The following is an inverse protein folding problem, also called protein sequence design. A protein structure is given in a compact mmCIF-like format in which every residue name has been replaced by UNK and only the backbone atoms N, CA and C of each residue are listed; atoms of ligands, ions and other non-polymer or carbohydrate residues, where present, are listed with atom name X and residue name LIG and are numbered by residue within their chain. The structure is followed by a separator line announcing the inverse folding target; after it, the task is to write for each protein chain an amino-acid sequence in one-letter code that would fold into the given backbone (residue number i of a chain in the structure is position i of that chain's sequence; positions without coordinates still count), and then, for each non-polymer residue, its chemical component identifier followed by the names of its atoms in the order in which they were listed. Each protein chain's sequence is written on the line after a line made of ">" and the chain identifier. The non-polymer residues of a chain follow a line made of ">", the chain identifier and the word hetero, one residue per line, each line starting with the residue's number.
data_IF_928900532933
#
_entry.id   IF_928900532933
#
_cell.length_a   1.000
_cell.length_b   1.000
_cell.length_c   1.000
_cell.angle_alpha   90.00
_cell.angle_beta   90.00
_cell.angle_gamma   90.00
#
_symmetry.space_group_name_H-M   'P 1'
#
loop_
_entity.id
_entity.type
_entity.pdbx_description
1 polymer ?
#
# COMPACT_ATOMS: atom_id res chain seq x y z
N UNK A 1 -6.62 -6.12 -6.37
CA UNK A 1 -5.49 -4.95 -6.14
C UNK A 1 -4.27 -5.30 -5.53
N UNK A 2 -3.09 -5.41 -6.43
CA UNK A 2 -1.43 -4.81 -5.88
C UNK A 2 -0.81 -3.96 -5.06
N UNK A 3 -0.36 -3.81 -4.07
CA UNK A 3 0.29 -2.71 -3.64
C UNK A 3 1.74 -3.01 -3.14
N UNK A 4 2.26 -2.34 -3.98
CA UNK A 4 4.15 -1.82 -3.94
C UNK A 4 4.44 -1.23 -3.17
N UNK A 5 6.01 -1.82 -2.45
CA UNK A 5 6.59 -0.52 -1.85
C UNK A 5 7.91 -0.81 -1.86
N UNK A 6 8.63 0.23 -1.76
CA UNK A 6 10.20 0.45 -1.62
C UNK A 6 10.59 1.67 -0.84
N UNK A 7 11.87 1.49 -0.29
CA UNK A 7 11.90 2.45 0.63
C UNK A 7 12.61 3.55 -0.57
N UNK A 8 12.45 4.48 -0.42
CA UNK A 8 12.88 5.89 -1.40
C UNK A 8 14.28 6.61 -0.29
N UNK A 9 14.11 6.74 1.22
CA UNK A 9 15.05 7.12 2.17
C UNK A 9 14.82 6.40 3.64
N UNK A 10 15.69 6.45 4.19
CA UNK A 10 15.96 6.03 5.79
C UNK A 10 14.08 6.92 6.39
N UNK A 11 13.85 7.48 6.42
CA UNK A 11 12.66 8.17 6.32
C UNK A 11 11.44 8.56 5.24
N UNK A 12 11.55 7.76 4.33
CA UNK A 12 10.52 7.39 3.25
C UNK A 12 9.74 6.32 2.77
N UNK A 13 9.28 5.92 2.14
CA UNK A 13 8.53 4.60 1.22
C UNK A 13 7.89 5.15 0.42
N UNK A 14 8.13 5.01 -0.83
CA UNK A 14 7.83 4.40 -1.88
C UNK A 14 6.23 3.98 -2.35
N UNK A 15 5.60 3.93 -2.55
CA UNK A 15 4.41 3.31 -2.71
C UNK A 15 3.73 2.76 -3.87
N UNK A 16 3.33 2.29 -4.75
CA UNK A 16 2.25 1.88 -5.81
C UNK A 16 1.52 0.89 -5.80
N UNK A 17 0.26 1.63 -5.89
CA UNK A 17 -1.25 0.94 -5.71
C UNK A 17 -1.27 0.60 -7.60
N UNK A 18 -1.93 -0.60 -7.45
CA UNK A 18 -2.16 -1.08 -9.26
C UNK A 18 -3.18 -1.84 -9.47
N UNK A 19 -4.15 -1.44 -10.00
CA UNK A 19 -5.67 -1.96 -10.23
C UNK A 19 -5.48 -2.68 -11.90
N UNK A 20 -6.05 -4.08 -12.23
CA UNK A 20 -5.84 -4.35 -12.95
C UNK A 20 -6.95 -3.65 -13.89
N UNK A 21 -6.99 -3.81 -15.45
CA UNK A 21 -7.93 -2.92 -16.39
C UNK A 21 -9.49 -3.35 -16.22
N UNK A 22 -9.68 -5.06 -15.19
CA UNK A 22 -11.17 -5.13 -14.87
C UNK A 22 -11.25 -4.99 -13.42
N UNK A 23 -10.31 -4.41 -12.72
CA UNK A 23 -10.76 -3.49 -11.52
C UNK A 23 -11.65 -2.14 -11.19
N UNK A 24 -10.74 -1.24 -12.05
CA UNK A 24 -11.12 0.06 -11.85
C UNK A 24 -12.02 0.62 -13.17
N UNK A 25 -12.92 0.70 -13.30
CA UNK A 25 -13.67 1.89 -14.15
C UNK A 25 -12.76 3.27 -14.76
N UNK A 26 -12.93 3.91 -15.47
CA UNK A 26 -12.44 5.04 -15.92
C UNK A 26 -12.69 6.26 -14.97
N UNK A 27 -13.69 6.04 -14.13
CA UNK A 27 -13.66 7.59 -13.21
C UNK A 27 -13.91 6.48 -11.78
N UNK A 28 -13.32 5.24 -11.53
CA UNK A 28 -13.33 4.80 -10.42
C UNK A 28 -12.39 5.33 -9.34
N UNK A 29 -12.02 4.83 -8.46
CA UNK A 29 -11.09 5.33 -7.66
C UNK A 29 -10.46 4.19 -6.79
N UNK A 30 -9.04 4.18 -6.23
CA UNK A 30 -8.82 3.44 -5.60
C UNK A 30 -7.57 3.62 -4.36
N UNK A 31 -7.95 3.38 -2.67
CA UNK A 31 -7.16 3.90 -1.64
C UNK A 31 -6.32 2.67 -1.60
N UNK A 32 -5.41 3.29 -0.26
CA UNK A 32 -4.46 3.03 0.07
C UNK A 32 -4.21 2.97 1.58
N UNK A 33 -4.65 2.88 2.96
CA UNK A 33 -4.40 3.45 4.30
C UNK A 33 -4.04 2.95 5.19
N UNK A 34 -3.38 4.28 6.33
CA UNK A 34 -2.71 3.50 7.74
C UNK A 34 -3.74 3.20 8.74
N UNK A 35 -3.95 2.25 9.71
CA UNK A 35 -5.21 2.24 10.21
C UNK A 35 -4.59 2.36 12.06
N UNK A 36 -4.82 3.42 13.05
CA UNK A 36 -4.33 3.17 14.11
C UNK A 36 -5.21 2.27 14.89
N UNK A 37 -6.30 1.73 14.72
CA UNK A 37 -7.30 0.86 15.14
C UNK A 37 -7.58 -0.43 14.71
N UNK A 38 -6.27 -1.00 14.26
CA UNK A 38 -5.93 -2.67 13.42
C UNK A 38 -7.03 -3.09 12.59
N UNK A 39 -6.71 -1.75 11.19
CA UNK A 39 -7.81 -1.95 10.14
C UNK A 39 -8.72 -1.64 9.99
N UNK A 40 -9.48 -0.50 11.09
CA UNK A 40 -10.71 0.02 10.73
C UNK A 40 -10.34 1.63 9.85
N UNK A 41 -11.36 1.68 8.79
CA UNK A 41 -11.51 2.86 8.62
C UNK A 41 -11.37 4.37 9.50
N UNK A 42 -12.37 4.37 10.26
CA UNK A 42 -12.56 5.66 10.90
C UNK A 42 -11.06 5.56 12.13
N UNK A 43 -10.92 6.88 11.82
CA UNK A 43 -9.62 7.34 12.62
C UNK A 43 -8.46 7.01 11.40
N UNK A 44 -8.50 6.67 10.73
CA UNK A 44 -6.89 6.47 9.06
C UNK A 44 -6.85 7.16 8.54
N UNK A 45 -5.75 7.66 8.19
CA UNK A 45 -4.76 8.25 7.19
C UNK A 45 -5.43 7.73 5.91
N UNK A 46 -5.04 7.96 4.85
CA UNK A 46 -4.81 7.24 3.71
C UNK A 46 -4.93 7.94 2.61
N UNK A 47 -4.20 7.51 1.14
CA UNK A 47 -3.96 7.89 0.03
C UNK A 47 -5.00 7.56 -0.90
N UNK A 48 -5.60 8.33 -1.30
CA UNK A 48 -7.01 8.24 -2.60
C UNK A 48 -6.49 8.63 -3.67
N UNK A 49 -6.93 7.99 -4.86
CA UNK A 49 -6.56 7.93 -6.04
C UNK A 49 -7.66 7.88 -7.11
N UNK A 50 -7.79 8.58 -8.44
CA UNK A 50 -8.84 8.95 -9.10
C UNK A 50 -10.02 9.60 -9.27
N UNK A 51 -9.51 11.07 -8.23
CA UNK A 51 -10.55 12.55 -8.41
C UNK A 51 -9.63 13.63 -7.77
N UNK A 52 -10.09 14.51 -8.83
CA UNK A 52 -8.91 14.89 -10.06
C UNK A 52 -7.53 14.43 -10.19
N UNK A 53 -7.12 14.00 -8.78
CA UNK A 53 -5.66 13.58 -9.06
C UNK A 53 -5.51 12.91 -8.08
N UNK A 54 -4.22 12.57 -6.84
CA UNK A 54 -3.92 12.21 -6.09
C UNK A 54 -4.23 13.05 -4.42
N UNK A 55 -4.72 12.35 -3.51
CA UNK A 55 -4.69 12.97 -1.99
C UNK A 55 -4.81 12.35 -0.82
N UNK A 56 -4.00 13.16 -0.36
CA UNK A 56 -3.43 12.51 1.54
C UNK A 56 -4.98 12.85 2.17
N UNK A 57 -5.56 12.01 2.53
CA UNK A 57 -6.64 12.71 3.68
C UNK A 57 -6.92 11.75 4.87
N UNK A 58 -7.65 12.44 5.73
CA UNK A 58 -7.74 11.65 7.10
C UNK A 58 -9.56 11.05 7.01
N UNK A 59 -10.10 9.97 7.75
CA UNK A 59 -10.87 9.45 7.54
C UNK A 59 -11.94 9.49 8.95
N UNK A 60 -12.52 10.77 9.69
CA UNK A 60 -12.48 10.77 11.02
C UNK A 60 -13.88 9.90 11.18
N UNK A 61 -14.50 9.13 9.98
CA UNK A 61 -15.78 8.46 10.33
C UNK A 61 -16.07 7.72 8.65
N UNK A 62 -17.55 7.07 8.84
CA UNK A 62 -17.67 6.48 7.28
C UNK A 62 -18.30 6.95 6.18
N UNK A 63 -18.47 8.28 6.49
CA UNK A 63 -19.32 9.25 5.13
C UNK A 63 -18.22 9.75 4.45
N UNK A 64 -18.65 10.33 3.30
CA UNK A 64 -17.82 11.22 2.70
C UNK A 64 -17.61 12.54 3.38
N UNK A 65 -18.54 12.78 3.98
CA UNK A 65 -18.18 14.06 4.85
C UNK A 65 -16.94 14.08 5.31
N UNK A 66 -16.90 13.32 5.95
CA UNK A 66 -15.78 12.73 7.10
C UNK A 66 -14.63 12.00 6.99
N UNK A 67 -14.06 12.09 4.95
CA UNK A 67 -13.01 11.89 4.51
C UNK A 67 -12.75 13.54 4.10
N UNK A 68 -11.76 13.66 4.59
CA UNK A 68 -11.03 15.48 3.95
C UNK A 68 -9.77 15.23 3.48
N UNK A 69 -9.53 16.10 2.94
CA UNK A 69 -7.83 16.11 2.95
C UNK A 69 -7.47 16.62 4.01
N UNK A 70 -5.75 16.26 4.11
CA UNK A 70 -4.93 16.52 5.35
C UNK A 70 -3.59 17.02 5.26
N UNK A 71 -3.29 17.73 5.81
CA UNK A 71 -1.77 18.26 5.70
C UNK A 71 -1.01 17.88 7.30
N UNK A 72 -1.58 16.57 8.07
CA UNK A 72 -0.79 16.09 8.79
C UNK A 72 0.36 14.99 8.25
N UNK A 73 0.26 14.40 7.22
CA UNK A 73 1.18 14.36 6.21
C UNK A 73 1.35 14.35 5.02
N UNK A 74 2.35 14.71 4.45
CA UNK A 74 2.42 15.02 2.99
C UNK A 74 2.68 13.32 2.15
N UNK A 75 2.33 13.34 0.69
CA UNK A 75 2.83 12.90 -0.13
C UNK A 75 3.21 13.58 -1.01
N UNK A 76 4.36 12.79 -1.37
CA UNK A 76 5.31 13.36 -2.38
C UNK A 76 4.64 13.87 -3.87
N UNK A 77 5.45 14.42 -4.97
CA UNK A 77 4.41 14.07 -6.31
C UNK A 77 3.87 12.35 -6.66
N UNK A 78 2.99 12.75 -6.74
CA UNK A 78 2.15 11.70 -7.14
C UNK A 78 2.03 11.36 -8.55
N UNK A 79 2.30 9.98 -9.20
CA UNK A 79 2.02 9.58 -10.49
C UNK A 79 0.54 8.51 -10.62
N UNK A 80 0.09 9.16 -11.74
CA UNK A 80 -0.88 8.42 -12.25
C UNK A 80 -0.25 7.84 -13.78
N UNK A 81 -0.39 6.60 -13.78
CA UNK A 81 0.38 6.10 -15.20
C UNK A 81 -0.75 4.69 -15.38
N UNK A 82 -0.93 4.12 -16.72
CA UNK A 82 -1.43 2.76 -17.14
C UNK A 82 -0.74 2.20 -17.34
N UNK A 83 -0.99 0.94 -16.24
CA UNK A 83 0.06 -0.39 -16.86
C UNK A 83 0.04 -0.90 -18.11
N UNK A 84 0.68 -1.71 -18.78
CA UNK A 84 0.99 -2.64 -19.67
C UNK A 84 0.12 -3.11 -20.18
N UNK A 85 -1.13 -3.60 -18.77
CA UNK A 85 -2.07 -4.51 -19.13
C UNK A 85 -3.27 -3.78 -19.33
N UNK A 86 -3.38 -2.87 -19.46
CA UNK A 86 -4.41 -1.54 -19.48
C UNK A 86 -4.84 -1.33 -17.85
N UNK A 87 -3.96 -1.55 -17.08
CA UNK A 87 -4.63 -0.98 -15.38
C UNK A 87 -4.48 0.30 -15.33
N UNK A 88 -4.61 0.53 -14.25
CA UNK A 88 -4.43 1.95 -13.44
C UNK A 88 -3.30 1.49 -11.99
N UNK A 89 -2.18 2.49 -12.00
CA UNK A 89 -0.93 2.24 -11.22
C UNK A 89 -1.00 4.01 -10.65
N UNK A 90 -0.76 3.87 -9.21
CA UNK A 90 -0.58 5.09 -8.74
C UNK A 90 0.28 5.19 -7.65
N UNK A 91 1.67 6.00 -8.04
CA UNK A 91 2.84 6.06 -7.39
C UNK A 91 3.02 7.63 -6.42
N UNK A 92 3.19 6.93 -5.18
CA UNK A 92 3.46 8.35 -4.58
C UNK A 92 4.50 7.70 -3.27
N UNK A 93 4.87 8.82 -2.20
CA UNK A 93 5.72 8.55 -1.43
C UNK A 93 5.68 9.39 -0.25
N UNK A 94 5.81 8.24 0.89
CA UNK A 94 4.90 9.13 1.88
C UNK A 94 6.25 9.30 2.84
N UNK A 95 6.40 9.96 3.95
CA UNK A 95 7.39 10.22 5.17
C UNK A 95 7.20 8.98 6.46
N UNK A 96 7.79 8.73 7.11
CA UNK A 96 7.92 7.73 8.18
C UNK A 96 7.81 8.77 9.39
N UNK A 97 6.97 8.67 10.03
CA UNK A 97 6.97 8.67 11.11
C UNK A 97 5.67 10.46 11.45
N UNK A 98 4.63 10.63 10.44
CA UNK A 98 4.46 11.38 10.35
C UNK A 98 2.55 11.23 9.67
N UNK A 99 1.35 12.10 9.91
CA UNK A 99 0.30 11.59 9.93
C UNK A 99 -0.27 11.66 11.70
N UNK A 100 -1.88 11.39 11.46
CA UNK A 100 -2.87 11.19 12.35
C UNK A 100 -2.18 9.49 12.99
N UNK A 101 -2.07 8.80 11.92
CA UNK A 101 -2.04 7.51 11.77
C UNK A 101 -0.65 7.27 11.22
N UNK A 102 0.97 7.48 11.95
CA UNK A 102 2.18 7.58 11.12
C UNK A 102 2.46 6.22 11.03
N UNK A 103 3.45 6.27 9.38
CA UNK A 103 4.14 4.59 9.62
C UNK A 103 5.43 4.37 10.85
N UNK A 104 5.14 3.54 11.43
CA UNK A 104 6.42 3.40 12.47
C UNK A 104 6.81 2.60 12.21
N UNK A 105 8.68 2.32 11.55
CA UNK A 105 9.17 1.30 11.60
C UNK A 105 9.92 0.60 12.37
N UNK A 106 10.19 -0.76 12.40
CA UNK A 106 10.10 -1.89 13.41
C UNK A 106 8.85 -2.12 14.14
N UNK A 107 7.75 -1.87 13.66
CA UNK A 107 6.66 -1.93 14.19
C UNK A 107 5.07 -2.74 13.10
N UNK A 108 4.38 -3.85 13.92
CA UNK A 108 3.18 -3.93 12.89
C UNK A 108 2.47 -2.36 12.63
N UNK A 109 2.18 -2.47 11.36
CA UNK A 109 1.45 -0.90 10.70
C UNK A 109 0.14 -2.17 10.00
N UNK A 110 -0.86 -1.57 10.10
CA UNK A 110 -2.00 -1.82 9.92
C UNK A 110 -2.49 -1.07 8.33
N UNK A 111 -2.26 -1.85 7.74
CA UNK A 111 -2.47 -1.31 6.07
C UNK A 111 -4.37 -1.57 6.25
N UNK A 112 -4.76 -0.32 5.38
CA UNK A 112 -6.23 -0.81 4.68
C UNK A 112 -6.36 -0.67 3.48
N UNK A 113 -7.61 -0.70 2.48
CA UNK A 113 -7.57 -0.56 1.21
C UNK A 113 -9.00 -0.35 0.75
N UNK A 114 -8.91 -0.14 -0.22
CA UNK A 114 -10.42 0.01 -0.54
C UNK A 114 -10.50 0.40 -1.79
N UNK A 115 -11.36 0.00 -3.14
CA UNK A 115 -11.59 0.91 -4.29
C UNK A 115 -13.17 0.65 -4.87
N UNK A 116 -13.20 1.25 -5.76
CA UNK A 116 -14.82 1.61 -6.27
C UNK A 116 -14.69 1.34 -7.62
N UNK A 117 -15.72 0.77 -8.37
CA UNK A 117 -15.57 0.56 -10.05
C UNK A 117 -16.65 1.52 -10.13
N UNK A 118 -17.40 1.70 -8.96
CA UNK A 118 -18.37 3.06 -9.94
C UNK A 118 -18.09 4.31 -9.95
N UNK A 119 -18.18 4.61 -11.45
CA UNK A 119 -17.72 5.90 -12.05
C UNK A 119 -18.68 7.33 -11.81
N UNK A 120 -17.97 7.86 -10.58
CA UNK A 120 -18.39 8.77 -10.06
C UNK A 120 -17.37 10.05 -10.23
N UNK A 121 -17.76 11.37 -10.31
CA UNK A 121 -17.08 12.57 -10.03
C UNK A 121 -16.38 12.96 -8.39
N UNK A 122 -17.25 11.79 -7.72
CA UNK A 122 -17.16 12.28 -6.26
C UNK A 122 -16.87 10.82 -5.55
N UNK A 123 -16.09 10.53 -4.38
CA UNK A 123 -16.03 9.73 -3.49
C UNK A 123 -17.50 8.68 -3.26
N UNK A 124 -17.08 7.81 -4.18
CA UNK A 124 -18.38 6.62 -4.31
C UNK A 124 -18.30 5.39 -3.17
N UNK A 125 -19.13 4.93 -2.69
CA UNK A 125 -19.23 4.07 -1.95
C UNK A 125 -18.12 2.62 -1.98
N UNK A 126 -17.09 2.76 -1.99
CA UNK A 126 -16.60 0.79 -2.06
C UNK A 126 -17.07 -0.32 -1.75
N UNK A 127 -18.67 -0.53 -1.23
CA UNK A 127 -19.05 -1.70 -1.35
C UNK A 127 -18.33 -2.82 0.03
N UNK A 128 -18.20 -4.22 -1.04
CA UNK A 128 -17.13 -5.06 -0.47
C UNK A 128 -15.83 -5.31 -0.99
N UNK A 129 -15.38 -4.13 -1.69
CA UNK A 129 -14.03 -4.00 -2.14
C UNK A 129 -12.96 -3.45 -1.22
N UNK A 130 -12.92 -4.01 -0.38
CA UNK A 130 -12.90 -3.45 0.82
C UNK A 130 -11.79 -4.85 1.68
N UNK A 131 -10.37 -4.13 2.33
CA UNK A 131 -10.14 -4.98 3.38
C UNK A 131 -8.53 -4.40 4.31
N UNK A 132 -7.61 -5.42 4.64
CA UNK A 132 -6.67 -4.43 5.17
C UNK A 132 -5.94 -5.56 5.82
N UNK A 133 -4.46 -5.20 5.99
CA UNK A 133 -3.30 -6.77 6.00
C UNK A 133 -2.03 -5.97 7.37
N UNK A 134 -0.96 -6.48 7.67
CA UNK A 134 -0.56 -5.99 9.14
C UNK A 134 0.98 -6.44 8.13
N UNK A 135 1.83 -5.14 8.00
CA UNK A 135 2.75 -4.87 7.56
C UNK A 135 3.98 -4.55 8.64
N UNK A 136 5.07 -5.61 8.49
CA UNK A 136 6.54 -4.75 9.36
C UNK A 136 7.46 -4.61 8.14
N UNK A 137 7.28 -2.89 8.25
CA UNK A 137 8.71 -2.36 7.12
C UNK A 137 9.97 -2.56 7.80
N UNK A 138 10.22 -3.03 8.65
CA UNK A 138 11.56 -3.29 9.67
C UNK A 138 12.17 -4.42 8.66
N UNK A 139 11.61 -5.55 8.82
CA UNK A 139 12.45 -6.76 7.74
C UNK A 139 12.82 -6.62 6.78
N UNK A 140 12.64 -5.42 5.88
CA UNK A 140 13.30 -5.18 4.44
C UNK A 140 14.34 -4.02 4.51
N UNK A 141 15.18 -3.94 5.78
CA UNK A 141 16.48 -2.89 6.10
C UNK A 141 17.43 -3.97 5.47
N UNK A 142 18.06 -3.42 4.50
CA UNK A 142 19.73 -4.48 4.82
C UNK A 142 20.23 -4.44 6.10
N UNK A 143 20.34 -5.17 6.33
CA UNK A 143 21.33 -5.23 7.98
C UNK A 143 22.96 -4.99 7.10
N UNK A 144 23.16 -3.37 7.91
CA UNK A 144 24.71 -2.97 7.78
C UNK A 144 25.67 -3.60 8.36
N UNK A 145 25.50 -5.11 9.06
CA UNK A 145 26.49 -5.75 9.58
C UNK A 145 26.78 -7.09 9.00
N UNK A 146 26.12 -7.31 7.87
CA UNK A 146 26.76 -8.49 7.43
C UNK A 146 28.20 -8.75 6.29
N UNK A 147 28.69 -7.36 6.25
CA UNK A 147 30.07 -7.16 5.93
C UNK A 147 30.77 -6.49 6.61
N UNK A 148 31.85 -7.29 6.85
CA UNK A 148 33.03 -6.83 8.15
C UNK A 148 33.07 -5.22 7.96
N UNK A 149 33.56 -4.33 8.56
CA UNK A 149 34.61 -3.62 8.77
C UNK A 149 35.13 -2.92 7.36
N UNK A 150 34.31 -1.63 7.18
CA UNK A 150 34.02 -0.72 6.06
C UNK A 150 34.04 0.76 6.58
N UNK A 151 34.59 1.85 6.02
CA UNK A 151 34.28 3.01 6.73
C UNK A 151 32.91 4.05 6.58
N UNK A 152 32.13 4.63 7.88
CA UNK A 152 31.48 4.86 8.08
C UNK A 152 30.47 5.32 6.61
N UNK A 153 29.55 4.36 6.11
CA UNK A 153 28.47 4.56 5.02
C UNK A 153 27.24 5.43 5.11
N UNK A 154 27.90 6.91 5.11
CA UNK A 154 26.96 8.22 4.85
C UNK A 154 26.44 8.29 3.74
N UNK A 155 26.53 7.11 2.84
CA UNK A 155 25.84 6.95 1.17
C UNK A 155 24.72 6.45 1.44
N UNK A 156 23.37 7.34 1.08
CA UNK A 156 21.78 7.30 1.01
C UNK A 156 21.65 6.61 -0.47
N UNK A 157 22.87 6.16 -0.68
CA UNK A 157 22.53 5.32 -2.73
C UNK A 157 22.36 3.90 -2.55
N UNK A 158 22.36 3.50 -2.04
CA UNK A 158 21.79 1.58 -1.49
C UNK A 158 20.66 1.36 -1.60
N UNK A 159 19.49 2.29 -1.68
CA UNK A 159 17.99 2.22 -1.20
C UNK A 159 17.43 1.52 -2.65
N UNK A 160 17.68 -0.39 -2.76
CA UNK A 160 16.98 -1.24 -3.82
C UNK A 160 15.63 -0.35 -4.63
N UNK A 161 15.69 0.41 -5.32
CA UNK A 161 15.01 1.01 -5.87
C UNK A 161 13.65 -0.24 -7.21
N UNK A 162 13.81 -1.33 -6.55
CA UNK A 162 12.84 -2.41 -7.21
C UNK A 162 11.70 -2.21 -6.15
N UNK A 163 10.45 -2.30 -6.87
CA UNK A 163 9.06 -2.30 -5.87
C UNK A 163 8.98 -3.90 -5.17
N UNK A 164 8.52 -3.83 -4.21
CA UNK A 164 8.26 -5.40 -3.27
C UNK A 164 6.72 -5.26 -3.64
N UNK A 165 6.55 -6.29 -4.20
CA UNK A 165 4.98 -6.58 -4.05
C UNK A 165 4.48 -7.30 -2.92
N UNK A 166 2.57 -6.98 -2.07
CA UNK A 166 2.13 -7.97 -1.55
C UNK A 166 0.75 -8.04 -2.48
N UNK A 167 0.38 -8.98 -2.67
CA UNK A 167 -1.04 -9.11 -3.23
C UNK A 167 -1.89 -9.20 -2.46
N UNK A 168 -3.18 -8.93 -2.64
CA UNK A 168 -4.15 -8.90 -1.93
C UNK A 168 -5.37 -9.19 -2.94
N UNK A 169 -6.01 -10.75 -2.45
CA UNK A 169 -7.53 -11.05 -3.37
C UNK A 169 -8.06 -10.27 -2.90
N UNK A 170 -9.31 -10.52 -3.96
CA UNK A 170 -10.89 -10.02 -4.10
C UNK A 170 -11.62 -10.91 -2.99
N UNK A 171 -12.48 -10.37 -2.14
CA UNK A 171 -12.97 -10.65 -1.49
C UNK A 171 -14.61 -11.13 -2.09
N UNK A 172 -14.78 -11.83 -3.09
CA UNK A 172 -15.99 -12.60 -3.74
C UNK A 172 -16.40 -13.76 -3.14
N UNK A 173 -15.85 -14.12 -1.74
CA UNK A 173 -16.82 -14.87 -0.62
C UNK A 173 -17.09 -14.47 0.18
N UNK A 174 -18.19 -14.10 1.25
CA UNK A 174 -18.64 -13.78 2.47
C UNK A 174 -18.06 -14.09 3.69
N UNK A 175 -16.60 -14.18 3.29
CA UNK A 175 -15.82 -15.18 4.62
C UNK A 175 -15.49 -13.67 5.87
N UNK A 176 -16.07 -13.97 6.91
CA UNK A 176 -15.74 -12.96 7.75
C UNK A 176 -14.07 -13.53 7.95
N UNK A 177 -13.25 -12.59 8.62
CA UNK A 177 -11.67 -12.75 9.37
C UNK A 177 -12.19 -14.09 10.20
N UNK A 178 -11.54 -15.11 9.86
CA UNK A 178 -11.68 -15.87 10.83
C UNK A 178 -9.56 -16.28 10.62
N UNK A 179 -9.53 -16.20 11.69
CA UNK A 179 -7.63 -16.28 12.06
C UNK A 179 -7.20 -17.94 11.64
N UNK A 180 -5.99 -17.66 10.91
CA UNK A 180 -4.83 -18.57 10.98
C UNK A 180 -4.04 -18.41 10.13
N UNK A 181 -3.53 -17.42 9.14
CA UNK A 181 -1.75 -17.07 8.60
C UNK A 181 -1.39 -15.94 9.19
N UNK A 182 -0.89 -15.69 10.31
CA UNK A 182 0.39 -14.44 10.38
C UNK A 182 1.34 -15.61 9.29
N UNK A 183 0.72 -14.86 8.09
CA UNK A 183 2.02 -14.20 7.13
C UNK A 183 2.66 -13.00 7.90
N UNK A 184 3.48 -12.80 8.60
CA UNK A 184 4.60 -12.77 9.70
C UNK A 184 5.37 -12.62 8.24
N UNK A 185 5.32 -11.67 7.81
CA UNK A 185 6.46 -11.44 6.45
C UNK A 185 8.08 -11.16 7.11
N UNK A 186 7.95 -12.31 7.55
CA UNK A 186 9.29 -12.38 8.48
C UNK A 186 9.50 -14.05 9.14
N UNK A 187 9.37 -14.84 7.87
CA UNK A 187 10.10 -16.56 8.09
C UNK A 187 10.12 -16.61 6.99
N UNK A 188 11.32 -17.25 6.78
CA UNK A 188 12.70 -17.83 5.78
C UNK A 188 13.71 -17.51 5.85
N UNK A 189 14.47 -18.61 5.84
CA UNK A 189 15.88 -18.29 5.36
C UNK A 189 16.69 -18.41 4.12
N UNK A 190 17.86 -17.64 4.28
CA UNK A 190 18.45 -17.59 3.10
C UNK A 190 18.54 -18.53 2.21
N UNK A 191 18.16 -18.46 0.82
CA UNK A 191 18.66 -19.22 -0.11
C UNK A 191 18.40 -18.33 -1.60
N UNK A 192 20.22 -17.84 -2.02
CA UNK A 192 20.44 -17.42 -3.19
C UNK A 192 19.66 -16.75 -3.59
N UNK A 193 20.84 -14.95 -4.29
CA UNK A 193 20.10 -14.45 -4.88
C UNK A 193 20.09 -14.85 -6.74
N UNK A 194 18.67 -14.54 -7.03
CA UNK A 194 18.52 -14.02 -8.72
C UNK A 194 17.61 -13.10 -8.84
N UNK A 195 17.20 -12.80 -9.41
CA UNK A 195 16.24 -11.29 -9.48
C UNK A 195 14.81 -12.42 -9.97
N UNK A 196 13.68 -12.63 -8.79
CA UNK A 196 12.67 -13.05 -9.15
C UNK A 196 11.55 -12.00 -8.74
N UNK A 197 10.98 -11.29 -9.79
CA UNK A 197 9.84 -11.34 -9.13
C UNK A 197 8.55 -12.41 -9.06
N UNK A 198 8.06 -12.02 -8.39
CA UNK A 198 7.27 -13.07 -7.47
C UNK A 198 6.03 -12.54 -8.46
N UNK A 199 5.17 -13.23 -9.62
CA UNK A 199 4.13 -13.20 -10.50
C UNK A 199 3.21 -14.38 -9.51
N UNK A 200 2.21 -13.65 -8.98
CA UNK A 200 0.97 -14.79 -8.87
C UNK A 200 -0.06 -14.81 -9.66
N UNK A 201 0.12 -15.03 -10.46
CA UNK A 201 -1.48 -14.83 -11.65
C UNK A 201 -2.59 -15.80 -11.15
N UNK A 202 -3.83 -15.55 -11.13
CA UNK A 202 -4.93 -16.64 -10.47
C UNK A 202 -5.72 -15.90 -12.11
N UNK A 203 -6.23 -17.31 -13.02
CA UNK A 203 -7.04 -17.04 -13.79
C UNK A 203 -8.76 -16.69 -13.36
N UNK A 204 -9.42 -16.30 -14.26
CA UNK A 204 -10.86 -16.00 -14.24
C UNK A 204 -11.59 -17.54 -13.45
N UNK A 205 -12.48 -17.29 -12.40
CA UNK A 205 -13.19 -18.26 -11.92
C UNK A 205 -14.33 -18.02 -12.40
N UNK A 206 -15.24 -18.73 -13.20
CA UNK A 206 -16.35 -18.28 -14.00
C UNK A 206 -17.26 -19.02 -13.13
N UNK A 207 -18.11 -18.08 -12.14
CA UNK A 207 -19.74 -18.89 -12.08
C UNK A 207 -20.84 -17.53 -11.86
#
# INVERSE_FOLDING_TARGET
>A
MLLHWTFASSTSIKFAMEARASTLSKDGWMAVGWSGRKGKMKGSDAVIGNLPGVAAVHMSGYSKKLVKQTSAFSIGTAEVAATTEGGTMITFTREVGTGAVPIVLNATNYLIFAFSSTASKTLAFHAWNQGGLAVDFSCFRKPSSLWGGGPDYSDDSDYDSSFRAASVEDPSAGAALSTSSHQTACKGRSLWASNTTMLLLLLPGMV
#
